data_IF_944116194586
#
_entry.id   IF_944116194586
#
_cell.length_a   1.000
_cell.length_b   1.000
_cell.length_c   1.000
_cell.angle_alpha   90.00
_cell.angle_beta   90.00
_cell.angle_gamma   90.00
#
_symmetry.space_group_name_H-M   'P 1'
#
loop_
_entity.id
_entity.type
_entity.pdbx_description
1 polymer ?
#
# COMPACT_ATOMS: atom_id res chain seq x y z
N UNK A 1 29.46 -90.06 -5.43
CA UNK A 1 28.37 -88.89 -6.59
C UNK A 1 28.61 -87.66 -6.20
N UNK A 2 29.75 -86.94 -6.41
CA UNK A 2 29.44 -85.21 -6.42
C UNK A 2 28.15 -84.56 -7.42
N UNK A 3 27.25 -83.73 -6.71
CA UNK A 3 26.66 -83.04 -7.69
C UNK A 3 26.73 -81.73 -6.63
N UNK A 4 26.86 -80.47 -7.80
CA UNK A 4 27.25 -78.95 -6.89
C UNK A 4 25.99 -78.37 -8.07
N UNK A 5 25.17 -77.82 -6.73
CA UNK A 5 24.27 -76.44 -8.12
C UNK A 5 24.82 -75.44 -7.12
N UNK A 6 25.41 -74.64 -7.44
CA UNK A 6 25.57 -73.11 -7.29
C UNK A 6 24.11 -72.63 -8.23
N UNK A 7 23.41 -71.85 -7.58
CA UNK A 7 22.83 -70.85 -8.39
C UNK A 7 22.47 -69.52 -7.46
N UNK A 8 22.98 -68.73 -7.69
CA UNK A 8 22.93 -66.94 -7.71
C UNK A 8 21.03 -66.37 -7.97
N UNK A 9 20.61 -65.87 -6.72
CA UNK A 9 19.37 -65.01 -6.75
C UNK A 9 19.81 -64.18 -7.46
N UNK A 10 18.97 -63.82 -8.64
CA UNK A 10 19.38 -62.97 -9.23
C UNK A 10 18.17 -62.16 -8.36
N UNK A 11 18.35 -60.57 -8.28
CA UNK A 11 17.45 -59.63 -7.96
C UNK A 11 16.54 -59.38 -9.06
N UNK A 12 14.89 -59.45 -8.98
CA UNK A 12 13.80 -58.71 -9.76
C UNK A 12 13.65 -57.26 -9.60
N UNK A 13 14.62 -56.40 -10.62
CA UNK A 13 14.28 -54.98 -9.77
C UNK A 13 13.44 -54.14 -11.44
N UNK A 14 12.26 -54.80 -11.15
CA UNK A 14 11.25 -54.36 -12.25
C UNK A 14 10.37 -53.76 -11.81
N UNK A 15 9.76 -53.49 -10.53
CA UNK A 15 8.40 -52.82 -9.90
C UNK A 15 8.21 -51.75 -9.55
N UNK A 16 9.75 -51.32 -8.81
CA UNK A 16 10.14 -49.86 -8.11
C UNK A 16 9.95 -48.32 -9.19
N UNK A 17 10.18 -49.01 -10.49
CA UNK A 17 10.09 -47.95 -11.23
C UNK A 17 9.17 -47.57 -11.71
N UNK A 18 8.02 -48.26 -11.89
CA UNK A 18 6.57 -47.76 -11.97
C UNK A 18 5.79 -47.13 -10.90
N UNK A 19 5.95 -47.68 -9.40
CA UNK A 19 5.73 -47.24 -8.48
C UNK A 19 6.06 -45.91 -8.32
N UNK A 20 7.40 -46.04 -8.46
CA UNK A 20 8.50 -44.59 -8.06
C UNK A 20 7.69 -43.22 -9.13
N UNK A 21 7.57 -43.37 -10.71
CA UNK A 21 6.80 -42.80 -11.69
C UNK A 21 5.85 -42.73 -11.39
N UNK A 22 4.72 -43.50 -10.55
CA UNK A 22 3.40 -42.92 -10.51
C UNK A 22 3.56 -42.18 -9.03
N UNK A 23 4.02 -42.34 -7.87
CA UNK A 23 4.20 -41.45 -6.95
C UNK A 23 5.13 -40.21 -7.57
N UNK A 24 5.65 -40.10 -8.43
CA UNK A 24 6.34 -38.73 -8.95
C UNK A 24 4.79 -38.16 -9.68
N UNK A 25 4.50 -38.82 -10.94
CA UNK A 25 3.70 -38.34 -11.43
C UNK A 25 2.48 -38.00 -10.41
N UNK A 26 1.89 -38.27 -9.31
CA UNK A 26 1.24 -37.51 -8.16
C UNK A 26 1.57 -36.59 -7.43
N UNK A 27 3.09 -36.40 -7.21
CA UNK A 27 3.79 -35.36 -6.63
C UNK A 27 4.20 -34.35 -7.21
N UNK A 28 4.18 -34.55 -9.06
CA UNK A 28 4.25 -33.76 -9.59
C UNK A 28 2.84 -33.66 -10.24
N UNK A 29 1.99 -33.38 -9.18
CA UNK A 29 0.66 -32.32 -9.20
C UNK A 29 1.24 -30.93 -9.60
N UNK A 30 1.08 -30.61 -10.64
CA UNK A 30 1.07 -29.23 -11.35
C UNK A 30 1.79 -28.03 -10.28
N UNK A 31 3.22 -27.96 -10.32
CA UNK A 31 3.61 -26.48 -10.01
C UNK A 31 2.94 -25.31 -10.44
N UNK A 32 1.19 -25.52 -11.64
CA UNK A 32 0.73 -24.41 -12.09
C UNK A 32 -0.88 -24.14 -11.61
N UNK A 33 -0.90 -25.09 -10.21
CA UNK A 33 -2.19 -25.11 -9.65
C UNK A 33 -2.33 -23.26 -9.47
N UNK A 34 -3.07 -22.81 -10.15
CA UNK A 34 -4.06 -21.27 -10.26
C UNK A 34 -4.09 -20.63 -8.77
N UNK A 35 -3.12 -21.24 -7.49
CA UNK A 35 -3.37 -20.89 -6.64
C UNK A 35 -2.25 -20.15 -6.31
N UNK A 36 -2.32 -19.02 -7.19
CA UNK A 36 -0.98 -18.11 -6.35
C UNK A 36 -1.63 -16.95 -5.88
N UNK A 37 -2.76 -16.67 -6.20
CA UNK A 37 -3.41 -15.11 -5.64
C UNK A 37 -4.66 -15.56 -4.92
N UNK A 38 -5.96 -16.16 -5.85
CA UNK A 38 -6.92 -16.50 -5.32
C UNK A 38 -7.11 -18.15 -5.84
N UNK A 39 -7.57 -18.73 -4.55
CA UNK A 39 -7.44 -20.47 -4.48
C UNK A 39 -8.68 -20.42 -6.12
N UNK A 40 -8.54 -21.34 -7.05
CA UNK A 40 -9.35 -21.80 -8.00
C UNK A 40 -10.48 -22.63 -7.45
N UNK A 41 -11.85 -22.28 -7.37
CA UNK A 41 -12.81 -22.40 -7.19
C UNK A 41 -13.07 -23.87 -7.79
N UNK A 42 -12.49 -24.62 -8.94
CA UNK A 42 -13.20 -25.79 -9.74
C UNK A 42 -14.28 -25.22 -10.41
N UNK A 43 -15.30 -25.71 -10.41
CA UNK A 43 -16.55 -25.84 -11.31
C UNK A 43 -17.49 -24.17 -10.68
N UNK A 44 -17.28 -23.82 -9.60
CA UNK A 44 -17.65 -23.05 -9.28
C UNK A 44 -16.91 -21.27 -9.13
N UNK A 45 -17.83 -20.48 -8.81
CA UNK A 45 -17.55 -18.71 -8.83
C UNK A 45 -16.14 -18.73 -7.85
N UNK A 46 -15.11 -17.70 -7.62
CA UNK A 46 -13.84 -17.69 -6.82
C UNK A 46 -14.89 -16.60 -5.44
N UNK A 47 -15.25 -17.71 -4.50
CA UNK A 47 -15.40 -16.66 -3.39
C UNK A 47 -14.12 -16.18 -2.96
N UNK A 48 -13.36 -14.76 -3.12
CA UNK A 48 -13.00 -14.01 -2.07
C UNK A 48 -13.52 -12.72 -1.26
N UNK A 49 -13.71 -13.16 0.11
CA UNK A 49 -14.10 -12.16 1.12
C UNK A 49 -12.96 -11.36 1.10
N UNK A 50 -12.83 -10.13 0.67
CA UNK A 50 -11.83 -9.49 0.59
C UNK A 50 -13.03 -7.87 1.09
N UNK A 51 -12.58 -7.77 2.33
CA UNK A 51 -13.20 -7.21 3.59
C UNK A 51 -12.85 -5.62 2.52
N UNK A 52 -11.42 -5.18 2.24
CA UNK A 52 -11.37 -4.25 1.88
C UNK A 52 -12.31 -3.60 0.27
N UNK A 53 -12.61 -4.61 -0.46
CA UNK A 53 -13.02 -4.75 -1.85
C UNK A 53 -13.93 -4.33 -1.24
N UNK A 54 -15.12 -4.89 -0.40
CA UNK A 54 -16.55 -4.50 -0.29
C UNK A 54 -16.60 -3.29 0.59
N UNK A 55 -15.71 -2.96 1.75
CA UNK A 55 -15.55 -1.27 1.91
C UNK A 55 -15.86 0.03 1.21
N UNK A 56 -14.86 -0.63 0.20
CA UNK A 56 -14.51 0.21 -1.46
C UNK A 56 -15.57 0.35 -1.87
N UNK A 57 -16.51 -0.77 -2.03
CA UNK A 57 -17.82 -0.86 -2.66
C UNK A 57 -19.19 -0.08 -2.39
N UNK A 58 -19.37 -0.04 -0.89
CA UNK A 58 -20.03 -0.08 0.02
C UNK A 58 -20.43 1.83 -0.43
N UNK A 59 -18.33 2.16 0.13
CA UNK A 59 -18.48 3.21 0.43
C UNK A 59 -19.07 4.09 -0.91
N UNK A 60 -18.36 3.38 -2.19
CA UNK A 60 -18.45 4.14 -3.86
C UNK A 60 -20.23 4.14 -3.96
N UNK A 61 -21.08 3.14 -3.74
CA UNK A 61 -22.58 2.75 -3.71
C UNK A 61 -23.07 4.35 -3.00
N UNK A 62 -22.73 4.73 -1.82
CA UNK A 62 -23.40 5.13 -0.70
C UNK A 62 -23.49 6.61 -1.11
N UNK A 63 -22.02 7.24 -1.79
CA UNK A 63 -21.63 8.14 -2.25
C UNK A 63 -22.24 8.41 -3.62
N UNK A 64 -22.35 7.40 -4.57
CA UNK A 64 -22.71 8.02 -5.86
C UNK A 64 -24.50 7.91 -5.63
N UNK A 65 -25.11 7.11 -4.59
CA UNK A 65 -26.13 7.20 -4.08
C UNK A 65 -27.09 8.38 -3.09
N UNK A 66 -25.90 9.02 -3.01
CA UNK A 66 -26.39 10.43 -1.70
C UNK A 66 -27.13 11.42 -1.83
N UNK A 67 -26.50 11.94 -3.29
CA UNK A 67 -27.16 12.86 -3.96
C UNK A 67 -26.69 13.85 -3.64
N UNK A 68 -25.81 13.86 -2.59
CA UNK A 68 -24.80 14.93 -2.32
C UNK A 68 -23.67 14.72 -3.38
N UNK A 69 -23.44 15.55 -4.27
CA UNK A 69 -22.26 15.75 -4.57
C UNK A 69 -20.61 15.39 -3.65
N UNK A 70 -20.05 14.45 -3.61
CA UNK A 70 -18.80 14.17 -2.69
C UNK A 70 -18.16 15.14 -2.18
N UNK A 71 -18.21 15.29 -1.27
CA UNK A 71 -17.92 16.15 -0.31
C UNK A 71 -17.24 16.79 -1.22
N UNK A 72 -15.67 16.26 -1.45
CA UNK A 72 -15.06 16.72 -2.47
C UNK A 72 -14.68 17.78 -3.56
N UNK A 73 -16.04 18.57 -4.41
CA UNK A 73 -16.43 18.85 -5.68
C UNK A 73 -16.52 20.55 -5.07
N UNK A 74 -16.94 20.60 -3.85
CA UNK A 74 -16.70 22.11 -3.71
C UNK A 74 -14.87 22.49 -3.17
N UNK A 75 -14.31 21.42 -2.67
CA UNK A 75 -12.64 21.38 -2.50
C UNK A 75 -12.33 21.38 -3.96
N UNK A 76 -12.67 20.65 -5.14
CA UNK A 76 -12.05 20.55 -6.64
C UNK A 76 -12.41 21.27 -7.25
N UNK A 77 -13.38 22.50 -7.27
CA UNK A 77 -13.68 23.54 -7.76
C UNK A 77 -12.64 24.81 -7.26
N UNK A 78 -12.12 24.75 -6.51
CA UNK A 78 -11.30 25.95 -5.66
C UNK A 78 -10.12 25.72 -6.20
N UNK A 79 -10.09 27.13 -7.07
CA UNK A 79 -8.76 28.06 -7.53
C UNK A 79 -7.68 28.06 -6.34
N UNK A 80 -6.78 27.53 -5.95
CA UNK A 80 -5.79 27.59 -5.45
C UNK A 80 -4.62 28.77 -5.83
N UNK A 81 -4.15 29.07 -5.30
CA UNK A 81 -3.39 30.71 -6.11
C UNK A 81 -1.71 29.91 -6.79
N UNK A 82 -1.63 28.63 -5.75
CA UNK A 82 -0.43 28.02 -6.59
C UNK A 82 -0.58 27.11 -8.01
N UNK A 83 -2.30 27.32 -8.18
CA UNK A 83 -2.39 26.98 -9.38
C UNK A 83 -2.64 27.23 -10.47
N UNK A 84 -2.86 28.54 -10.12
CA UNK A 84 -3.02 30.19 -11.26
C UNK A 84 -1.72 30.06 -12.08
N UNK A 85 -0.45 29.54 -10.91
CA UNK A 85 1.11 29.84 -11.42
C UNK A 85 1.77 31.29 -11.46
N UNK A 86 2.87 31.12 -11.32
CA UNK A 86 3.71 32.52 -11.40
C UNK A 86 4.62 32.32 -10.48
N UNK A 87 5.88 33.54 -10.50
CA UNK A 87 6.84 33.24 -10.24
C UNK A 87 6.74 33.93 -8.49
N UNK A 88 5.65 34.26 -7.98
CA UNK A 88 5.56 34.21 -6.69
C UNK A 88 3.52 34.27 -6.59
N UNK A 89 3.75 33.49 -5.32
CA UNK A 89 2.06 33.22 -4.44
C UNK A 89 1.82 34.48 -4.08
N UNK A 90 0.67 35.02 -4.20
CA UNK A 90 0.34 36.28 -3.24
C UNK A 90 -0.87 35.93 -2.10
N UNK A 91 0.03 36.22 -0.95
CA UNK A 91 -0.51 35.85 0.59
C UNK A 91 -1.15 36.89 0.84
N UNK A 92 -1.96 36.89 2.31
CA UNK A 92 -2.64 37.80 2.69
C UNK A 92 -1.88 37.63 4.13
N UNK A 93 -1.37 38.86 4.75
CA UNK A 93 -0.98 39.29 5.40
C UNK A 93 -1.40 38.23 7.05
N UNK A 94 -2.88 38.10 7.37
CA UNK A 94 -3.67 37.01 7.62
C UNK A 94 -3.08 35.55 7.75
N UNK A 95 -2.47 35.19 6.53
CA UNK A 95 -1.80 34.21 6.26
C UNK A 95 -0.71 33.52 6.79
N UNK A 96 0.43 34.77 6.23
CA UNK A 96 1.79 34.47 6.49
C UNK A 96 1.76 34.75 8.28
N UNK A 97 1.47 35.73 9.02
CA UNK A 97 2.05 36.58 9.98
C UNK A 97 0.52 36.34 11.06
N UNK A 98 -0.26 36.09 10.70
CA UNK A 98 -1.91 36.15 11.28
C UNK A 98 -2.70 37.12 11.40
N UNK A 99 -3.96 37.00 12.10
CA UNK A 99 -4.66 38.00 12.15
C UNK A 99 -4.08 39.64 13.38
N UNK A 100 -3.18 39.35 13.72
CA UNK A 100 -2.99 40.14 14.99
C UNK A 100 -1.30 40.03 15.14
N UNK A 101 -0.81 41.68 15.56
CA UNK A 101 0.28 41.76 15.53
C UNK A 101 1.06 40.53 16.86
N UNK A 102 0.13 40.18 17.84
CA UNK A 102 0.32 39.09 18.58
C UNK A 102 0.55 37.76 17.81
N UNK A 103 -0.35 37.58 17.15
CA UNK A 103 -0.81 36.30 16.99
C UNK A 103 -0.01 35.14 16.68
N UNK A 104 1.91 35.77 16.43
CA UNK A 104 2.48 34.45 16.21
C UNK A 104 3.38 34.59 17.41
N UNK A 105 3.25 35.54 18.25
CA UNK A 105 3.95 35.77 19.43
C UNK A 105 3.90 34.47 20.39
N UNK A 106 4.64 33.69 21.17
CA UNK A 106 3.99 32.75 22.22
C UNK A 106 3.26 33.56 23.65
N UNK A 107 2.36 33.10 24.54
CA UNK A 107 1.66 33.99 25.04
C UNK A 107 2.48 33.87 26.16
N UNK A 108 3.69 33.77 26.66
CA UNK A 108 3.74 34.81 27.39
C UNK A 108 5.24 35.51 27.28
N UNK A 109 5.11 36.13 25.84
CA UNK A 109 6.22 37.07 25.01
C UNK A 109 6.20 38.24 25.71
N UNK A 110 7.24 38.90 26.53
CA UNK A 110 7.17 40.06 26.80
C UNK A 110 7.87 41.48 25.29
N UNK A 111 6.76 42.61 25.26
CA UNK A 111 7.74 43.29 24.52
C UNK A 111 9.03 43.78 24.71
N UNK A 112 10.07 43.61 23.70
CA UNK A 112 11.34 44.12 23.79
C UNK A 112 11.40 45.68 23.93
N UNK A 113 11.95 46.63 24.79
CA UNK A 113 12.25 48.12 24.53
C UNK A 113 12.93 48.50 23.42
N UNK A 114 12.60 49.19 22.96
CA UNK A 114 13.05 50.03 21.78
C UNK A 114 15.00 50.21 21.98
N UNK A 115 15.54 50.01 20.15
CA UNK A 115 16.75 49.72 20.53
C UNK A 115 17.80 51.16 21.46
N UNK A 116 19.02 51.27 21.85
CA UNK A 116 19.46 51.88 22.54
C UNK A 116 20.99 52.20 21.50
N UNK A 117 20.65 53.75 21.12
CA UNK A 117 21.50 54.58 20.20
C UNK A 117 23.03 54.13 20.71
N UNK A 118 23.65 53.18 20.49
CA UNK A 118 25.38 53.36 20.80
C UNK A 118 25.77 54.21 19.84
N UNK A 119 26.11 55.45 20.66
CA UNK A 119 27.01 56.40 19.68
C UNK A 119 28.26 55.73 20.22
N UNK A 120 29.20 55.48 19.03
CA UNK A 120 30.54 55.27 19.37
C UNK A 120 31.69 56.64 19.13
N UNK A 121 32.50 56.79 20.27
CA UNK A 121 32.82 57.92 20.71
C UNK A 121 33.80 58.28 19.41
N UNK A 122 33.55 59.50 18.91
CA UNK A 122 34.79 60.30 17.74
C UNK A 122 35.98 60.21 18.63
N UNK A 123 36.88 59.40 18.13
CA UNK A 123 38.21 59.63 18.23
C UNK A 123 38.95 60.86 17.76
#
# INVERSE_FOLDING_TARGET
>A
MQTKRDSSLRATSRNHSHDFMEAARRSAGRAESRDAFIPDPGDGPPEVLDELAEQIAEQYVASATSGRGDTTEDYEDRVEPEEIGGPFVITTDEQEIGYSRDSTNPEDGEVEPFPLVHRSPVR
#
